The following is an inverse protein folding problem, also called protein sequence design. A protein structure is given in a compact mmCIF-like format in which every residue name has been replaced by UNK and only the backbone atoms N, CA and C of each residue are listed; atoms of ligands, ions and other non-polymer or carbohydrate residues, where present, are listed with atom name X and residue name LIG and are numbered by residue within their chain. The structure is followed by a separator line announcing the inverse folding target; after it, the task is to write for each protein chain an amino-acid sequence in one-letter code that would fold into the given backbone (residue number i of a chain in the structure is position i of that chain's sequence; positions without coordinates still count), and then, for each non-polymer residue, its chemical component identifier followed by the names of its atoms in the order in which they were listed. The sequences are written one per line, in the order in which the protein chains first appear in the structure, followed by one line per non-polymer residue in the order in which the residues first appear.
data_IF_456403952364
#
_entry.id   IF_456403952364
#
_cell.length_a   1.000
_cell.length_b   1.000
_cell.length_c   1.000
_cell.angle_alpha   90.00
_cell.angle_beta   90.00
_cell.angle_gamma   90.00
#
_symmetry.space_group_name_H-M   'P 1'
#
loop_
_entity.id
_entity.type
_entity.pdbx_description
1 polymer ?
#
# COMPACT_ATOMS: atom_id res chain seq x y z
N UNK A 1 -10.55 -12.69 -3.00
CA UNK A 1 -11.85 -12.01 -2.66
C UNK A 1 -11.14 -11.38 -1.09
N UNK A 2 -12.34 -10.48 -0.55
CA UNK A 2 -11.75 -10.18 0.57
C UNK A 2 -12.34 -11.02 1.79
N UNK A 3 -10.92 -10.66 2.60
CA UNK A 3 -10.56 -11.24 3.92
C UNK A 3 -12.09 -10.94 4.48
N UNK A 4 -12.72 -11.93 5.11
CA UNK A 4 -13.52 -11.83 6.60
C UNK A 4 -13.19 -12.15 7.73
N UNK A 5 -12.99 -11.09 8.20
CA UNK A 5 -12.45 -10.58 9.91
C UNK A 5 -13.33 -11.09 10.95
N UNK A 6 -13.38 -12.77 11.55
CA UNK A 6 -14.25 -12.64 12.50
C UNK A 6 -14.47 -12.07 13.54
N UNK A 7 -15.51 -12.07 13.96
CA UNK A 7 -16.07 -11.31 15.00
C UNK A 7 -15.95 -9.32 15.09
N UNK A 8 -15.09 -8.87 13.81
CA UNK A 8 -15.61 -7.68 13.33
C UNK A 8 -16.83 -7.06 13.05
N UNK A 9 -17.15 -5.66 13.85
CA UNK A 9 -18.65 -4.95 13.56
C UNK A 9 -18.03 -3.95 13.19
N UNK A 10 -18.86 -3.08 12.47
CA UNK A 10 -19.11 -1.53 12.47
C UNK A 10 -18.58 -1.16 13.80
N UNK A 11 -17.81 0.02 13.69
CA UNK A 11 -17.79 1.01 14.09
C UNK A 11 -16.15 0.27 15.25
N UNK A 12 -15.78 -1.01 15.27
CA UNK A 12 -14.62 -1.50 15.81
C UNK A 12 -13.48 -0.91 15.18
N UNK A 13 -11.98 -0.98 15.45
CA UNK A 13 -10.69 -0.74 14.79
C UNK A 13 -10.08 -2.01 14.11
N UNK A 14 -10.05 -1.92 13.04
CA UNK A 14 -8.86 -3.51 12.96
C UNK A 14 -8.01 -3.01 12.70
N UNK A 15 -6.95 -3.44 13.52
CA UNK A 15 -5.37 -3.60 13.80
C UNK A 15 -5.05 -4.46 12.63
N UNK A 16 -3.91 -4.10 11.70
CA UNK A 16 -3.26 -5.00 10.64
C UNK A 16 -1.85 -4.77 11.09
N UNK A 17 -1.03 -6.20 11.66
CA UNK A 17 -0.05 -5.62 11.86
C UNK A 17 0.93 -6.53 10.76
N UNK A 18 1.81 -5.84 10.25
CA UNK A 18 2.88 -6.54 9.09
C UNK A 18 3.94 -7.12 9.13
N UNK A 19 3.50 -8.41 9.32
CA UNK A 19 4.72 -9.67 9.72
C UNK A 19 6.16 -9.41 8.82
N UNK A 20 5.81 -9.53 7.67
CA UNK A 20 6.54 -9.90 6.78
C UNK A 20 5.92 -9.51 4.94
N UNK A 21 6.82 -8.64 4.37
CA UNK A 21 6.43 -7.99 3.15
C UNK A 21 7.84 -8.91 2.45
N UNK A 22 7.94 -10.17 1.40
CA UNK A 22 8.42 -10.67 -0.04
C UNK A 22 8.82 -10.50 -1.19
N UNK A 23 9.34 -10.45 -1.79
CA UNK A 23 9.44 -10.55 -3.32
C UNK A 23 8.99 -11.52 -3.80
N UNK A 24 7.84 -11.91 -4.51
CA UNK A 24 7.26 -13.57 -5.27
C UNK A 24 7.51 -13.77 -6.63
N UNK A 25 8.67 -13.15 -7.23
CA UNK A 25 9.32 -13.41 -8.15
C UNK A 25 10.64 -12.24 -8.14
N UNK A 26 11.85 -12.48 -8.98
CA UNK A 26 13.04 -12.28 -9.00
C UNK A 26 13.32 -10.46 -9.93
N UNK A 27 12.08 -10.09 -10.07
CA UNK A 27 11.95 -8.99 -10.73
C UNK A 27 11.04 -8.06 -10.59
N UNK A 28 10.92 -6.75 -10.28
CA UNK A 28 10.11 -5.62 -10.09
C UNK A 28 10.06 -5.11 -11.78
N UNK A 29 9.12 -3.80 -11.64
CA UNK A 29 9.12 -2.53 -12.59
C UNK A 29 8.68 -1.85 -12.27
N UNK A 30 9.23 -0.50 -12.93
CA UNK A 30 8.60 0.76 -13.13
C UNK A 30 7.96 1.29 -14.39
N UNK A 31 7.08 2.13 -14.64
CA UNK A 31 6.60 2.62 -15.68
C UNK A 31 6.31 4.37 -15.95
N UNK A 32 7.25 4.85 -16.22
CA UNK A 32 6.42 6.37 -16.95
C UNK A 32 5.25 5.90 -18.12
N UNK A 33 4.60 6.98 -18.20
CA UNK A 33 3.10 6.55 -18.52
C UNK A 33 2.51 8.25 -18.98
N UNK A 34 2.97 8.92 -20.06
CA UNK A 34 2.84 10.20 -20.59
C UNK A 34 1.45 10.48 -20.01
N UNK A 35 1.35 11.88 -19.54
CA UNK A 35 -0.24 12.87 -19.03
C UNK A 35 -0.21 11.92 -17.49
N UNK A 36 0.77 11.03 -17.06
CA UNK A 36 0.32 10.20 -15.79
C UNK A 36 1.15 10.77 -14.79
N UNK A 37 0.95 11.09 -13.78
CA UNK A 37 1.69 11.30 -12.56
C UNK A 37 2.18 12.97 -12.58
N UNK A 38 3.39 13.33 -11.80
CA UNK A 38 3.63 14.42 -12.05
C UNK A 38 5.06 14.89 -12.79
N UNK A 39 5.45 13.92 -13.94
CA UNK A 39 6.61 13.83 -14.63
C UNK A 39 6.10 14.66 -15.65
N UNK A 40 6.53 15.98 -16.30
CA UNK A 40 6.19 16.31 -17.48
C UNK A 40 6.70 15.95 -18.88
N UNK A 41 5.14 15.96 -19.22
CA UNK A 41 4.65 15.49 -20.63
C UNK A 41 6.07 15.82 -21.97
N UNK A 42 5.82 17.17 -22.03
CA UNK A 42 6.76 17.91 -22.96
C UNK A 42 8.28 16.96 -22.62
N UNK A 43 8.78 16.48 -21.50
CA UNK A 43 9.94 16.02 -21.43
C UNK A 43 9.61 14.49 -21.55
N UNK A 44 8.66 13.89 -21.45
CA UNK A 44 8.55 12.27 -20.61
C UNK A 44 7.46 11.81 -21.98
N UNK A 45 7.13 12.49 -23.27
CA UNK A 45 6.26 12.27 -23.99
C UNK A 45 6.15 10.50 -24.83
N UNK A 46 6.73 9.85 -24.43
CA UNK A 46 7.31 8.31 -24.45
C UNK A 46 7.02 7.80 -23.74
N UNK A 47 6.28 6.46 -23.37
CA UNK A 47 6.10 5.14 -22.16
C UNK A 47 7.41 4.79 -22.62
N UNK A 48 7.79 5.17 -20.77
CA UNK A 48 9.10 3.81 -20.54
C UNK A 48 8.66 3.03 -19.66
N UNK A 49 9.44 1.65 -19.95
CA UNK A 49 9.28 0.59 -19.15
C UNK A 49 10.49 0.12 -18.38
N UNK A 50 10.98 0.09 -17.25
CA UNK A 50 12.10 -0.26 -16.71
C UNK A 50 12.44 -1.23 -16.17
N UNK A 51 12.95 -2.60 -16.42
CA UNK A 51 12.75 -4.18 -15.44
C UNK A 51 13.84 -3.70 -14.11
N UNK A 52 13.74 -4.18 -13.20
CA UNK A 52 14.30 -4.05 -11.85
C UNK A 52 14.95 -5.48 -11.48
N UNK A 53 16.30 -5.67 -11.38
CA UNK A 53 16.55 -7.51 -10.97
C UNK A 53 16.19 -7.31 -9.29
N UNK A 54 15.69 -7.93 -8.57
CA UNK A 54 15.57 -8.26 -6.73
C UNK A 54 15.94 -9.36 -6.45
N UNK A 55 17.09 -10.65 -7.41
CA UNK A 55 17.33 -11.79 -7.05
C UNK A 55 18.01 -11.47 -6.18
N UNK A 56 18.83 -10.13 -5.18
CA UNK A 56 19.40 -10.33 -3.70
C UNK A 56 18.75 -10.27 -3.02
N UNK A 57 17.42 -10.07 -2.65
CA UNK A 57 16.41 -9.43 -2.01
C UNK A 57 16.91 -8.46 -0.94
N UNK A 58 17.61 -7.43 -1.11
CA UNK A 58 18.31 -6.54 -0.59
C UNK A 58 18.09 -5.13 -1.47
N UNK A 59 18.66 -5.48 -2.79
CA UNK A 59 18.21 -3.80 -3.89
C UNK A 59 17.20 -4.51 -4.86
N UNK A 60 16.52 -3.01 -5.31
CA UNK A 60 16.24 -2.89 -6.33
C UNK A 60 17.47 -2.30 -7.79
N UNK A 61 17.17 -3.82 -8.86
CA UNK A 61 18.96 -3.18 -9.62
C UNK A 61 18.45 -2.71 -11.41
N UNK A 62 19.18 -1.48 -11.58
CA UNK A 62 18.45 -0.87 -13.01
C UNK A 62 20.16 -1.12 -13.72
N UNK A 63 20.18 -1.82 -14.83
CA UNK A 63 21.54 -1.74 -15.41
C UNK A 63 22.83 -1.92 -15.07
N UNK A 64 23.97 -1.17 -15.37
CA UNK A 64 24.98 -1.10 -14.75
C UNK A 64 25.48 0.09 -13.71
N UNK A 65 25.30 0.13 -12.22
CA UNK A 65 25.42 0.91 -11.63
C UNK A 65 24.31 1.32 -10.48
N UNK A 66 23.10 0.99 -11.13
CA UNK A 66 22.13 1.85 -10.17
C UNK A 66 21.81 0.44 -9.12
N UNK A 67 21.40 0.84 -7.96
CA UNK A 67 21.06 0.32 -6.78
C UNK A 67 20.39 0.69 -5.89
N UNK A 68 18.99 0.48 -5.72
CA UNK A 68 18.09 1.10 -4.73
C UNK A 68 17.63 0.13 -3.42
N UNK A 69 18.01 0.11 -2.33
CA UNK A 69 17.67 -0.57 -1.21
C UNK A 69 16.28 -0.87 -1.23
N UNK A 70 16.10 -2.22 -1.02
CA UNK A 70 14.32 -2.33 -1.04
C UNK A 70 14.52 -1.99 0.27
N UNK A 71 12.71 -1.90 0.89
CA UNK A 71 11.83 -1.55 1.63
C UNK A 71 10.65 -2.27 1.55
N UNK A 72 10.32 -3.48 1.20
CA UNK A 72 8.90 -3.57 1.02
C UNK A 72 7.72 -3.53 1.59
N UNK A 73 6.70 -2.68 0.81
CA UNK A 73 5.29 -2.79 1.68
C UNK A 73 4.08 -3.07 0.79
N UNK A 74 2.91 -3.10 1.12
CA UNK A 74 1.80 -3.10 0.29
C UNK A 74 1.11 -1.57 -0.06
N UNK A 75 0.79 -1.31 -1.10
CA UNK A 75 0.34 0.17 -1.15
C UNK A 75 -0.87 -0.04 -1.28
N UNK A 76 -1.54 -1.34 -1.00
CA UNK A 76 -3.34 -1.12 -1.10
C UNK A 76 -3.42 -2.01 -0.09
N UNK A 77 -3.98 -1.43 0.82
CA UNK A 77 -4.75 -2.26 2.13
C UNK A 77 -5.83 -1.22 2.46
N UNK A 78 -7.31 -1.76 2.92
CA UNK A 78 -8.52 -1.53 3.17
C UNK A 78 -9.06 -2.49 3.88
N UNK A 79 -10.38 -1.79 4.13
CA UNK A 79 -11.52 -2.88 4.20
C UNK A 79 -12.93 -2.59 3.47
N UNK A 80 -13.83 -3.17 3.49
CA UNK A 80 -14.92 -2.87 2.85
C UNK A 80 -15.42 -1.58 3.45
N UNK A 81 -16.45 -0.45 1.93
CA UNK A 81 -17.08 1.06 2.69
C UNK A 81 -18.29 -0.23 2.96
N UNK A 82 -19.52 1.46 3.93
CA UNK A 82 -20.77 0.71 4.35
C UNK A 82 -21.70 1.58 3.00
N UNK A 83 -20.64 2.05 1.82
CA UNK A 83 -21.38 2.76 0.49
C UNK A 83 -21.94 1.29 -0.60
N UNK A 84 -22.87 1.39 -1.22
CA UNK A 84 -23.32 -0.06 -1.76
C UNK A 84 -22.54 0.25 -3.17
N UNK A 85 -22.51 -0.42 -4.28
CA UNK A 85 -21.85 -0.02 -5.54
C UNK A 85 -20.55 -0.49 -6.05
N UNK A 86 -19.95 0.05 -7.22
CA UNK A 86 -18.60 -0.04 -7.23
C UNK A 86 -18.29 1.38 -7.31
N UNK A 87 -16.54 1.29 -6.51
CA UNK A 87 -15.61 2.15 -5.75
C UNK A 87 -14.67 1.94 -6.73
N UNK A 88 -13.99 3.01 -7.14
CA UNK A 88 -12.68 3.38 -7.85
C UNK A 88 -11.79 2.76 -6.79
N UNK A 89 -10.63 2.07 -6.99
CA UNK A 89 -9.70 1.56 -6.16
C UNK A 89 -8.38 2.74 -6.47
N UNK A 90 -8.47 3.99 -7.07
CA UNK A 90 -6.82 4.52 -7.85
C UNK A 90 -7.25 5.45 -6.24
N UNK A 91 -7.77 5.84 -5.92
CA UNK A 91 -8.13 6.91 -4.32
C UNK A 91 -8.00 6.51 -3.56
N UNK A 92 -7.14 6.56 -2.23
CA UNK A 92 -7.15 5.91 -1.25
C UNK A 92 -8.73 6.94 -0.42
N UNK A 93 -9.53 5.95 0.05
CA UNK A 93 -10.62 6.76 1.46
C UNK A 93 -10.62 6.88 2.84
N UNK A 94 -11.62 6.76 3.58
CA UNK A 94 -11.87 6.90 5.09
C UNK A 94 -11.50 5.37 5.13
N UNK A 95 -11.73 4.04 4.13
CA UNK A 95 -11.40 2.83 4.38
C UNK A 95 -10.18 2.39 4.30
N UNK A 96 -9.39 3.39 4.13
CA UNK A 96 -7.99 2.78 3.07
C UNK A 96 -8.15 2.95 1.92
N UNK A 97 -7.14 1.63 1.14
CA UNK A 97 -7.28 1.05 -0.31
C UNK A 97 -5.54 1.58 -0.36
N UNK A 98 -5.90 2.34 -1.79
CA UNK A 98 -5.04 2.66 -2.16
C UNK A 98 -3.91 3.86 -2.16
N UNK A 99 -3.52 3.42 -0.54
CA UNK A 99 -2.56 4.60 0.37
C UNK A 99 -1.22 4.92 -0.53
N UNK A 100 -0.57 4.13 -0.76
CA UNK A 100 0.99 3.51 -0.87
C UNK A 100 1.94 4.62 -0.12
N UNK A 101 1.62 4.48 1.33
CA UNK A 101 2.34 4.54 2.07
C UNK A 101 3.93 3.77 2.78
N UNK A 102 4.79 4.11 2.03
CA UNK A 102 5.84 3.80 2.33
C UNK A 102 6.49 3.32 3.29
N UNK A 103 6.08 3.54 4.55
CA UNK A 103 6.63 2.85 6.03
C UNK A 103 5.91 2.28 6.50
N UNK A 104 4.67 1.01 5.73
CA UNK A 104 3.91 0.10 6.03
C UNK A 104 4.76 -1.03 5.78
N UNK A 105 5.97 -1.05 5.88
CA UNK A 105 6.73 -2.10 5.98
C UNK A 105 6.77 -2.47 7.60
N UNK A 106 7.29 -4.06 6.90
CA UNK A 106 7.04 -5.58 8.21
C UNK A 106 8.60 -4.80 9.68
N UNK A 107 7.10 -5.06 10.27
CA UNK A 107 7.52 -4.38 11.90
C UNK A 107 6.35 -3.02 12.20
N UNK A 108 5.66 -2.73 11.01
CA UNK A 108 4.50 -1.96 11.52
C UNK A 108 3.11 -2.23 11.66
N UNK A 109 2.25 -1.20 12.15
CA UNK A 109 0.96 -2.22 12.36
C UNK A 109 0.00 -0.50 12.27
N UNK A 110 -0.81 -1.15 10.83
CA UNK A 110 -2.03 -0.42 10.57
C UNK A 110 -3.17 -0.41 10.98
N UNK A 111 -3.93 1.03 11.54
CA UNK A 111 -5.50 0.91 12.02
C UNK A 111 -6.56 1.09 11.23
N UNK A 112 -7.45 0.18 10.63
CA UNK A 112 -8.61 0.63 9.83
C UNK A 112 -10.12 0.89 10.30
N UNK A 113 -10.50 1.70 10.57
CA UNK A 113 -11.75 2.48 11.19
C UNK A 113 -12.88 0.95 10.28
N UNK A 114 -13.40 -0.04 10.54
CA UNK A 114 -14.99 -0.92 10.20
C UNK A 114 -15.91 -0.37 9.72
N UNK A 115 -16.62 -0.09 8.68
CA UNK A 115 -17.43 0.58 8.41
C UNK A 115 -18.79 -0.64 8.52
N UNK A 116 -18.12 -1.98 7.91
CA UNK A 116 -19.07 -2.70 8.09
C UNK A 116 -18.62 -4.31 8.82
N UNK A 117 -20.08 -4.76 9.12
CA UNK A 117 -19.05 -6.00 9.64
C UNK A 117 -18.66 -7.06 9.03
N UNK A 118 -17.93 -7.99 9.65
CA UNK A 118 -16.44 -8.53 9.13
C UNK A 118 -15.61 -7.73 8.42
N UNK A 119 -15.45 -6.67 8.62
CA UNK A 119 -14.73 -5.70 7.94
C UNK A 119 -14.32 -5.66 6.09
N UNK A 120 -14.15 -7.20 5.73
CA UNK A 120 -13.88 -7.62 4.59
C UNK A 120 -12.39 -7.24 4.14
N UNK A 121 -11.37 -7.57 4.93
CA UNK A 121 -9.91 -6.73 4.56
C UNK A 121 -9.48 -7.00 2.92
N UNK A 122 -8.95 -6.48 2.08
CA UNK A 122 -8.00 -6.67 1.10
C UNK A 122 -6.95 -6.36 0.88
N UNK A 123 -5.73 -6.22 0.56
CA UNK A 123 -4.47 -6.39 0.35
C UNK A 123 -3.60 -6.77 -1.01
N UNK A 124 -2.94 -5.85 -1.84
CA UNK A 124 -2.18 -5.91 -3.00
C UNK A 124 -1.57 -4.57 -3.37
N UNK A 125 -1.00 -4.61 -4.40
CA UNK A 125 0.06 -3.68 -5.15
C UNK A 125 0.95 -3.90 -3.84
N UNK A 126 1.97 -4.93 -4.30
CA UNK A 126 3.51 -4.61 -3.53
C UNK A 126 4.21 -4.07 -4.23
N UNK A 127 4.95 -3.18 -3.49
CA UNK A 127 6.10 -2.49 -3.81
C UNK A 127 7.41 -3.07 -3.21
N UNK A 128 8.36 -2.95 -3.85
CA UNK A 128 9.54 -3.28 -3.30
C UNK A 128 10.44 -1.88 -2.52
N UNK A 129 10.18 -0.73 -3.41
CA UNK A 129 10.40 0.59 -2.67
C UNK A 129 9.65 1.41 -3.59
N UNK A 130 9.79 2.97 -3.10
CA UNK A 130 8.73 4.02 -3.50
C UNK A 130 9.34 4.65 -2.90
N UNK A 131 9.81 5.84 -3.72
CA UNK A 131 10.22 7.55 -3.47
C UNK A 131 9.03 8.25 -2.97
N UNK A 132 9.52 9.29 -2.29
CA UNK A 132 8.61 10.71 -2.20
C UNK A 132 7.20 10.68 -3.08
N UNK A 133 6.21 10.71 -3.13
CA UNK A 133 4.97 11.10 -4.26
C UNK A 133 4.75 10.41 -5.37
N UNK A 134 5.83 8.54 -5.38
CA UNK A 134 5.10 8.01 -5.99
C UNK A 134 5.26 8.93 -7.80
N UNK A 135 6.43 9.71 -8.21
CA UNK A 135 6.28 10.51 -9.44
C UNK A 135 5.41 10.09 -10.36
N UNK A 136 5.95 8.64 -11.11
CA UNK A 136 5.36 8.20 -12.09
C UNK A 136 4.15 7.22 -12.34
N UNK A 137 3.47 7.00 -10.77
CA UNK A 137 2.68 6.57 -10.37
C UNK A 137 2.07 5.22 -10.49
N UNK A 138 3.49 4.84 -10.43
CA UNK A 138 4.50 3.14 -10.12
C UNK A 138 5.53 3.44 -9.06
N UNK A 139 5.64 2.94 -8.37
CA UNK A 139 6.72 2.54 -7.37
C UNK A 139 7.93 1.25 -8.18
N UNK A 140 8.51 0.53 -7.47
CA UNK A 140 9.47 -0.51 -7.93
C UNK A 140 8.26 -1.71 -7.74
N UNK A 141 7.24 -1.67 -8.47
CA UNK A 141 6.07 -2.49 -8.86
C UNK A 141 6.98 -3.96 -8.42
N UNK A 142 6.19 -4.64 -7.70
CA UNK A 142 6.48 -6.33 -7.32
C UNK A 142 5.31 -7.39 -7.25
N UNK A 143 5.44 -8.78 -8.05
CA UNK A 143 4.88 -9.59 -7.20
C UNK A 143 5.06 -9.78 -5.92
N UNK A 144 4.57 -9.70 -4.62
CA UNK A 144 4.42 -9.85 -3.35
C UNK A 144 4.07 -11.38 -2.67
N UNK A 145 4.32 -11.68 -1.50
CA UNK A 145 3.87 -12.24 -0.41
C UNK A 145 4.05 -11.90 0.65
N UNK A 146 2.59 -11.76 1.14
CA UNK A 146 2.25 -10.74 2.56
C UNK A 146 1.67 -11.19 3.44
N UNK A 147 3.09 -11.38 4.79
CA UNK A 147 2.35 -12.14 5.79
C UNK A 147 1.54 -11.05 7.08
N UNK A 148 0.27 -11.13 7.46
CA UNK A 148 -0.38 -10.24 8.08
C UNK A 148 -1.11 -10.52 9.42
N UNK A 149 -0.74 -9.89 10.63
CA UNK A 149 -1.26 -10.52 11.44
C UNK A 149 -2.87 -9.78 12.38
N UNK A 150 -3.69 -10.32 12.09
CA UNK A 150 -5.32 -9.10 12.55
C UNK A 150 -5.43 -9.24 14.08
N UNK A 151 -5.88 -7.96 14.39
CA UNK A 151 -6.40 -8.03 15.54
C UNK A 151 -8.02 -6.97 15.46
N UNK A 152 -9.10 -6.69 16.62
CA UNK A 152 -9.96 -5.74 17.22
C UNK A 152 -9.45 -4.84 17.73
N UNK A 153 -9.71 -3.97 17.93
CA UNK A 153 -9.99 -2.85 18.86
C UNK A 153 -11.39 -2.22 19.01
N UNK A 154 -11.95 -2.66 20.35
CA UNK A 154 -12.89 -2.24 20.37
C UNK A 154 -13.13 -0.87 21.17
N UNK A 155 -14.30 0.10 21.27
CA UNK A 155 -14.32 1.09 21.77
C UNK A 155 -13.37 2.13 21.70
N UNK A 156 -12.52 2.16 20.62
CA UNK A 156 -11.78 3.13 19.83
C UNK A 156 -12.44 4.16 19.17
N UNK A 157 -12.47 5.38 18.96
CA UNK A 157 -12.91 5.93 17.69
C UNK A 157 -12.07 6.71 16.65
N UNK A 158 -12.45 5.86 15.55
CA UNK A 158 -11.11 6.36 14.30
C UNK A 158 -12.07 6.43 13.13
N UNK A 159 -11.57 7.58 12.10
CA UNK A 159 -12.74 8.27 11.40
C UNK A 159 -11.61 7.88 9.95
N UNK A 160 -10.25 7.54 9.79
CA UNK A 160 -9.58 7.42 8.88
C UNK A 160 -8.68 6.59 9.10
N UNK A 161 -7.54 6.04 8.15
CA UNK A 161 -6.77 5.21 8.95
C UNK A 161 -5.64 6.04 9.28
N UNK A 162 -4.98 5.01 10.04
CA UNK A 162 -3.48 5.64 10.91
C UNK A 162 -3.26 4.02 10.96
N UNK A 163 -1.54 4.73 11.38
CA UNK A 163 -0.71 3.59 11.21
C UNK A 163 0.78 4.36 12.19
N UNK A 164 1.38 3.15 12.80
CA UNK A 164 2.23 3.07 14.13
C UNK A 164 3.56 2.36 13.64
N UNK A 165 4.62 3.01 13.08
CA UNK A 165 6.13 2.44 13.15
C UNK A 165 6.73 2.59 14.54
N UNK A 166 7.93 1.96 14.73
CA UNK A 166 8.55 2.16 15.85
C UNK A 166 8.35 3.62 16.81
N UNK A 167 7.85 4.68 16.27
CA UNK A 167 7.49 6.29 16.65
C UNK A 167 5.97 6.20 16.86
N UNK A 168 5.79 7.67 16.67
CA UNK A 168 4.14 7.66 17.26
C UNK A 168 3.26 7.30 16.20
N UNK A 169 2.00 7.28 16.63
CA UNK A 169 1.03 7.16 15.57
C UNK A 169 0.54 8.05 14.45
N UNK A 170 0.84 7.91 12.54
CA UNK A 170 0.21 8.83 12.37
C UNK A 170 -0.60 8.71 10.91
N UNK A 171 -1.37 9.63 10.81
CA UNK A 171 -2.38 9.51 10.06
C UNK A 171 -2.46 9.17 8.64
N UNK A 172 -2.71 8.28 7.97
CA UNK A 172 -2.45 8.03 6.95
C UNK A 172 -3.76 8.27 5.98
N UNK A 173 -4.37 9.55 6.05
CA UNK A 173 -5.51 9.68 5.65
C UNK A 173 -5.18 10.91 4.51
N UNK A 174 -6.03 10.87 2.94
CA UNK A 174 -6.32 12.19 2.23
C UNK A 174 -6.91 12.82 2.97
N UNK A 175 -7.10 13.98 3.37
CA UNK A 175 -7.72 15.41 3.64
C UNK A 175 -7.73 16.05 2.35
N UNK A 176 -8.17 15.16 1.43
CA UNK A 176 -9.20 15.92 -0.02
C UNK A 176 -10.28 16.73 0.78
N UNK A 177 -10.75 17.11 -0.33
CA UNK A 177 -11.44 18.29 0.34
C UNK A 177 -12.93 18.01 -0.04
#
# INVERSE_FOLDING_TARGET
GPVAIRGARRGDVLTVEILDVKPAAPFGWTAIRPGRGLLPEAEFSKPHLTIWDLTDGKHARMGRGIAVPIAPFPGVMGVALDEPGAHSTMPPRKNGGNMDVKHLTAGTTLFLPVWMDSALFSVGDAHATQGDGEVCVTAVEMMGTVTLRFGLARGRELKEPQFRTSGPIVSAADRGP
#
